data_IF_405809984150
#
_entry.id   IF_405809984150
#
_cell.length_a   1.000
_cell.length_b   1.000
_cell.length_c   1.000
_cell.angle_alpha   90.00
_cell.angle_beta   90.00
_cell.angle_gamma   90.00
#
_symmetry.space_group_name_H-M   'P 1'
#
loop_
_entity.id
_entity.type
_entity.pdbx_description
1 polymer ?
#
# COMPACT_ATOMS: atom_id res chain seq x y z
N UNK A 1 17.63 1.81 16.06
CA UNK A 1 17.19 3.17 16.87
C UNK A 1 18.03 3.79 16.39
N UNK A 2 19.64 3.92 16.93
CA UNK A 2 20.43 4.48 17.04
C UNK A 2 21.66 5.02 15.85
N UNK A 3 21.74 3.76 15.10
CA UNK A 3 22.52 3.50 13.99
C UNK A 3 21.73 4.44 13.01
N UNK A 4 20.48 4.06 12.96
CA UNK A 4 19.25 4.94 11.69
C UNK A 4 19.96 6.46 12.32
N UNK A 5 19.88 6.70 13.27
CA UNK A 5 20.11 8.20 13.85
C UNK A 5 20.79 8.92 13.18
N UNK A 6 22.07 8.15 13.47
CA UNK A 6 23.34 8.69 12.87
C UNK A 6 23.57 8.53 11.46
N UNK A 7 23.03 7.63 10.88
CA UNK A 7 23.00 7.96 9.35
C UNK A 7 22.65 9.02 9.05
N UNK A 8 21.18 9.36 9.72
CA UNK A 8 20.05 10.41 8.85
C UNK A 8 20.77 11.37 9.07
N UNK A 9 21.41 11.79 10.28
CA UNK A 9 22.23 13.00 10.80
C UNK A 9 23.34 13.17 9.69
N UNK A 10 24.21 12.03 9.64
CA UNK A 10 25.19 12.19 8.24
C UNK A 10 24.44 12.47 6.88
N UNK A 11 23.06 12.18 6.63
CA UNK A 11 22.55 12.64 5.22
C UNK A 11 22.26 14.31 5.66
N UNK A 12 21.74 14.73 6.76
CA UNK A 12 21.51 15.98 7.11
C UNK A 12 19.74 15.74 6.74
N UNK A 13 19.06 14.81 7.63
CA UNK A 13 18.00 14.97 7.21
C UNK A 13 17.43 15.00 8.52
N UNK A 14 18.16 14.63 9.60
CA UNK A 14 18.13 14.62 10.93
C UNK A 14 18.61 15.80 11.68
N UNK A 15 18.40 16.38 12.62
CA UNK A 15 19.84 17.02 13.32
C UNK A 15 19.59 16.71 15.01
N UNK A 16 20.71 16.97 16.03
CA UNK A 16 20.39 16.46 17.39
C UNK A 16 20.22 18.01 17.50
N UNK A 17 19.36 18.80 18.87
CA UNK A 17 20.10 19.94 19.23
C UNK A 17 19.78 19.58 20.70
N UNK A 18 20.79 20.10 21.65
CA UNK A 18 20.51 20.15 23.12
C UNK A 18 19.21 20.61 23.58
N UNK A 19 18.02 19.70 24.64
CA UNK A 19 17.69 20.69 25.14
C UNK A 19 18.03 20.94 26.34
N UNK A 20 18.00 22.85 26.22
CA UNK A 20 19.13 23.56 27.45
C UNK A 20 18.12 23.19 28.90
N UNK A 21 19.02 22.35 29.94
CA UNK A 21 18.10 22.16 30.84
C UNK A 21 18.79 20.49 31.09
N UNK A 22 19.89 20.43 32.23
CA UNK A 22 20.76 19.41 32.59
C UNK A 22 19.98 18.70 34.34
N UNK A 23 19.06 18.16 33.70
CA UNK A 23 18.61 17.81 35.43
C UNK A 23 19.44 16.58 35.71
N UNK A 24 20.12 17.10 37.20
CA UNK A 24 21.10 16.56 37.63
C UNK A 24 20.51 15.79 38.21
N UNK A 25 19.92 14.44 38.36
CA UNK A 25 19.25 13.26 39.46
C UNK A 25 20.23 12.54 39.78
N UNK A 26 20.69 12.39 41.14
CA UNK A 26 21.95 12.09 41.52
C UNK A 26 22.09 11.07 41.25
N UNK A 27 23.33 10.75 40.67
CA UNK A 27 24.40 10.19 40.31
C UNK A 27 24.58 9.79 38.68
N UNK A 28 24.27 10.29 38.11
CA UNK A 28 23.95 10.20 36.21
C UNK A 28 23.19 11.30 36.10
N UNK A 29 24.56 12.20 34.83
CA UNK A 29 24.01 13.10 34.19
C UNK A 29 23.23 12.62 32.56
N UNK A 30 21.84 13.11 33.25
CA UNK A 30 21.20 12.37 31.99
C UNK A 30 21.05 13.94 31.04
N UNK A 31 21.23 13.58 29.66
CA UNK A 31 21.37 14.24 28.57
C UNK A 31 19.82 14.58 27.81
N UNK A 32 19.31 15.27 27.39
CA UNK A 32 17.96 15.81 26.47
C UNK A 32 18.31 16.68 25.54
N UNK A 33 18.37 15.36 23.82
CA UNK A 33 18.15 15.63 22.89
C UNK A 33 16.50 16.12 22.53
N UNK A 34 17.08 17.38 21.56
CA UNK A 34 15.51 17.48 20.22
C UNK A 34 15.72 16.69 19.02
N UNK A 35 15.62 16.21 18.74
CA UNK A 35 15.49 15.58 17.03
C UNK A 35 14.84 16.39 16.64
N UNK A 36 15.16 17.42 15.56
CA UNK A 36 14.68 17.91 13.89
C UNK A 36 14.68 17.11 12.92
N UNK A 37 13.31 17.33 12.00
CA UNK A 37 13.69 16.80 10.55
C UNK A 37 14.01 18.04 10.01
N UNK A 38 14.75 18.22 9.38
CA UNK A 38 15.42 19.31 8.17
C UNK A 38 15.04 19.60 6.55
N UNK A 39 14.58 20.32 6.07
CA UNK A 39 14.22 20.87 4.69
C UNK A 39 14.96 19.76 3.84
N UNK A 40 15.80 19.21 3.01
CA UNK A 40 16.51 18.62 2.86
C UNK A 40 15.67 17.09 2.82
N UNK A 41 15.22 16.86 3.95
CA UNK A 41 14.35 15.39 3.96
C UNK A 41 13.00 15.09 3.54
N UNK A 42 12.43 16.20 3.18
CA UNK A 42 11.47 16.31 2.64
C UNK A 42 11.53 16.70 0.89
N UNK A 43 12.88 17.60 0.85
CA UNK A 43 12.82 17.81 -0.74
C UNK A 43 13.46 16.21 -1.66
N UNK A 44 14.03 15.53 -0.59
CA UNK A 44 14.38 13.90 -0.63
C UNK A 44 12.80 12.94 -0.88
N UNK A 45 12.01 13.46 -0.38
CA UNK A 45 10.88 13.18 -0.65
C UNK A 45 9.95 13.14 -2.01
N UNK A 46 10.39 14.36 -2.41
CA UNK A 46 9.88 14.98 -4.04
C UNK A 46 10.23 13.77 -5.05
N UNK A 47 11.27 13.34 -4.76
CA UNK A 47 11.81 12.25 -5.95
C UNK A 47 11.53 10.88 -5.74
N UNK A 48 10.32 11.03 -4.83
CA UNK A 48 9.42 9.37 -4.56
C UNK A 48 9.31 8.42 -5.26
N UNK A 49 9.62 9.00 -6.99
CA UNK A 49 8.93 7.84 -7.77
C UNK A 49 10.51 7.43 -7.94
N UNK A 50 11.28 7.03 -7.62
CA UNK A 50 12.75 6.64 -7.39
C UNK A 50 12.36 5.38 -6.54
N UNK A 51 11.21 3.86 -6.79
CA UNK A 51 11.29 3.13 -6.14
C UNK A 51 12.57 2.16 -5.45
N UNK A 52 13.58 2.48 -6.03
CA UNK A 52 15.14 2.16 -4.89
C UNK A 52 14.74 1.56 -3.47
N UNK A 53 15.14 0.88 -3.21
CA UNK A 53 15.19 0.49 -1.57
C UNK A 53 16.08 1.32 -0.71
N UNK A 54 16.09 2.34 -0.72
CA UNK A 54 16.89 3.69 -0.38
C UNK A 54 17.40 3.33 1.19
N UNK A 55 18.32 3.31 2.22
CA UNK A 55 18.78 2.62 3.25
C UNK A 55 18.25 3.87 4.32
N UNK A 56 18.57 5.06 3.99
CA UNK A 56 17.55 6.07 4.73
C UNK A 56 16.56 6.03 4.29
N UNK A 57 15.57 4.96 3.95
CA UNK A 57 13.62 5.08 4.00
C UNK A 57 13.81 3.96 5.45
N UNK A 58 14.56 3.36 5.13
CA UNK A 58 14.35 2.34 6.54
C UNK A 58 15.19 2.72 7.38
N UNK A 59 16.29 3.11 7.33
CA UNK A 59 16.77 4.19 8.41
C UNK A 59 15.57 5.17 9.54
N UNK A 60 14.86 6.01 8.15
CA UNK A 60 13.82 7.14 8.88
C UNK A 60 12.82 6.29 9.46
N UNK A 61 12.31 4.71 8.90
CA UNK A 61 11.20 4.09 9.77
C UNK A 61 11.92 3.50 11.04
N UNK A 62 12.52 2.87 11.19
CA UNK A 62 13.50 2.22 12.27
C UNK A 62 13.59 3.72 13.31
N UNK A 63 13.85 4.62 13.29
CA UNK A 63 13.79 5.80 13.75
C UNK A 63 12.35 6.91 14.52
N UNK A 64 11.19 6.89 13.30
CA UNK A 64 10.19 6.43 13.84
C UNK A 64 9.62 6.08 14.85
N UNK A 65 9.75 4.59 14.33
CA UNK A 65 9.30 3.76 15.69
C UNK A 65 9.95 3.71 16.83
N UNK A 66 11.32 4.52 17.02
CA UNK A 66 11.65 4.54 18.27
C UNK A 66 11.23 5.33 19.18
N UNK A 67 11.30 6.56 18.05
CA UNK A 67 10.64 8.21 19.18
C UNK A 67 9.11 8.01 19.18
N UNK A 68 8.28 7.62 18.42
CA UNK A 68 6.87 8.09 18.15
C UNK A 68 6.57 6.72 17.49
N UNK A 69 6.30 5.22 17.83
CA UNK A 69 5.96 4.05 17.63
C UNK A 69 4.34 3.91 17.37
N UNK A 70 3.91 5.07 18.14
CA UNK A 70 2.39 4.74 17.56
C UNK A 70 1.85 5.92 16.34
N UNK A 71 2.85 6.17 15.57
CA UNK A 71 2.47 6.41 14.02
C UNK A 71 3.39 5.51 13.29
N UNK A 72 3.50 4.48 13.72
CA UNK A 72 4.23 3.41 12.87
C UNK A 72 2.89 2.35 12.70
N UNK A 73 1.44 2.30 13.60
CA UNK A 73 0.50 1.39 13.39
C UNK A 73 0.18 1.64 12.18
N UNK A 74 -0.75 0.37 11.40
CA UNK A 74 -1.33 0.78 10.07
C UNK A 74 -2.74 1.54 10.56
N UNK A 75 -3.28 1.56 11.92
CA UNK A 75 -4.18 2.86 12.20
C UNK A 75 -3.93 4.41 11.75
N UNK A 76 -2.44 4.47 12.46
CA UNK A 76 -2.12 5.86 11.96
C UNK A 76 -1.66 6.08 10.69
N UNK A 77 -1.08 5.46 9.68
CA UNK A 77 -1.07 5.18 8.53
C UNK A 77 -1.76 5.23 7.37
N UNK A 78 -3.03 4.63 7.65
CA UNK A 78 -4.09 4.08 6.73
C UNK A 78 -5.26 4.67 7.49
N UNK A 79 -5.66 4.90 8.60
CA UNK A 79 -6.51 5.55 9.02
C UNK A 79 -7.58 4.10 9.07
N UNK A 80 -7.30 3.02 9.41
CA UNK A 80 -7.80 1.42 9.65
C UNK A 80 -7.34 0.68 10.54
N UNK A 81 -8.32 0.40 11.74
CA UNK A 81 -7.23 -0.66 12.48
C UNK A 81 -7.59 -2.02 11.55
N UNK A 82 -6.24 -2.32 11.45
CA UNK A 82 -5.88 -3.73 10.80
C UNK A 82 -6.17 -4.60 11.85
N UNK A 83 -7.42 -5.57 12.06
CA UNK A 83 -7.15 -6.95 12.81
C UNK A 83 -5.99 -7.30 12.95
N UNK A 84 -5.22 -7.25 14.19
CA UNK A 84 -4.01 -8.26 14.47
C UNK A 84 -3.68 -9.42 13.78
N UNK A 85 -4.62 -10.06 13.33
CA UNK A 85 -4.56 -11.18 12.26
C UNK A 85 -4.86 -10.94 10.63
N UNK A 86 -4.40 -9.96 10.33
CA UNK A 86 -4.39 -9.63 9.25
C UNK A 86 -3.22 -8.53 8.72
N UNK A 87 -2.42 -8.64 9.66
CA UNK A 87 -0.51 -8.22 9.33
C UNK A 87 -0.01 -8.78 7.66
N UNK A 88 -1.20 -8.83 6.69
CA UNK A 88 -0.01 -9.34 5.55
C UNK A 88 0.64 -7.81 4.78
N UNK A 89 2.14 -8.47 5.01
CA UNK A 89 2.82 -8.28 4.30
C UNK A 89 4.23 -7.02 4.48
N UNK A 90 3.64 -6.71 5.75
CA UNK A 90 5.36 -6.20 6.42
C UNK A 90 6.14 -6.71 7.07
N UNK A 91 6.84 -7.72 6.22
CA UNK A 91 7.99 -8.79 7.15
C UNK A 91 8.91 -7.39 7.91
N UNK A 92 8.78 -8.15 9.00
CA UNK A 92 9.85 -7.96 10.05
C UNK A 92 10.46 -9.73 10.44
N UNK A 93 11.58 -9.52 9.32
CA UNK A 93 12.17 -11.13 9.00
C UNK A 93 12.83 -11.12 10.79
N UNK A 94 11.88 -12.15 11.59
CA UNK A 94 12.39 -12.61 12.80
C UNK A 94 11.14 -14.12 12.91
N UNK A 95 12.49 -14.97 12.76
CA UNK A 95 11.54 -16.52 12.72
C UNK A 95 10.84 -16.83 13.99
N UNK A 96 9.42 -17.14 13.74
CA UNK A 96 8.81 -17.56 14.54
C UNK A 96 7.86 -19.02 13.68
N UNK A 97 8.13 -20.28 14.50
CA UNK A 97 7.75 -21.24 13.45
C UNK A 97 6.22 -21.68 13.80
N UNK A 98 5.14 -20.75 14.65
CA UNK A 98 4.34 -21.42 14.77
C UNK A 98 2.63 -20.63 14.28
N UNK A 99 3.37 -19.49 13.38
CA UNK A 99 2.17 -18.40 13.06
C UNK A 99 1.47 -19.42 11.55
N UNK A 100 2.00 -20.51 11.21
CA UNK A 100 1.59 -20.99 10.02
C UNK A 100 0.37 -21.55 9.44
N UNK A 101 -0.23 -21.47 10.62
CA UNK A 101 -1.78 -22.14 10.31
C UNK A 101 -3.14 -21.29 9.64
N UNK A 102 -2.67 -19.52 9.55
CA UNK A 102 -3.46 -19.35 8.44
C UNK A 102 -3.81 -19.45 6.78
N UNK A 103 -4.81 -19.75 6.33
CA UNK A 103 -4.69 -20.80 4.91
C UNK A 103 -4.21 -19.04 4.08
N UNK A 104 -3.07 -20.05 3.37
CA UNK A 104 -2.46 -18.70 2.57
C UNK A 104 -3.88 -18.25 1.91
N UNK A 105 -3.44 -16.95 1.14
CA UNK A 105 -4.80 -16.63 0.52
C UNK A 105 -4.46 -16.96 -1.04
N UNK A 106 -4.94 -18.19 -1.33
CA UNK A 106 -4.70 -19.05 -2.90
C UNK A 106 -5.24 -18.57 -4.01
N UNK A 107 -4.71 -16.75 -4.17
CA UNK A 107 -3.80 -16.31 -5.23
C UNK A 107 -4.23 -17.23 -6.66
N UNK A 108 -3.80 -18.01 -6.93
CA UNK A 108 -4.20 -19.05 -8.22
C UNK A 108 -5.60 -19.49 -8.47
N UNK A 109 -6.19 -20.13 -6.94
CA UNK A 109 -7.62 -20.86 -7.11
C UNK A 109 -8.37 -19.23 -6.86
N UNK A 110 -8.22 -18.49 -6.51
CA UNK A 110 -9.04 -16.95 -6.58
C UNK A 110 -9.24 -16.71 -8.24
N UNK A 111 -7.80 -16.48 -8.87
CA UNK A 111 -8.13 -16.07 -10.27
C UNK A 111 -9.05 -17.17 -10.86
N UNK A 112 -8.43 -18.54 -11.11
CA UNK A 112 -9.48 -19.47 -11.93
C UNK A 112 -10.70 -19.49 -11.05
N UNK A 113 -11.25 -19.09 -10.01
CA UNK A 113 -12.85 -19.14 -9.57
C UNK A 113 -13.51 -17.72 -10.46
N UNK A 114 -12.66 -16.47 -10.68
CA UNK A 114 -13.25 -15.94 -10.92
C UNK A 114 -13.27 -15.63 -12.66
N UNK A 115 -12.43 -16.77 -13.61
CA UNK A 115 -11.95 -16.52 -14.37
C UNK A 115 -13.49 -17.09 -15.45
N UNK A 116 -13.67 -16.02 -16.73
CA UNK A 116 -14.70 -16.52 -17.47
C UNK A 116 -14.46 -18.08 -17.75
N UNK A 117 -15.83 -18.62 -18.00
CA UNK A 117 -15.61 -19.75 -18.62
C UNK A 117 -14.97 -19.47 -20.19
N UNK A 118 -14.37 -20.30 -21.03
CA UNK A 118 -14.27 -20.57 -21.88
C UNK A 118 -15.14 -20.44 -23.45
N UNK A 119 -16.52 -21.27 -22.81
CA UNK A 119 -17.50 -21.34 -23.39
C UNK A 119 -18.80 -20.61 -23.22
N UNK A 120 -17.78 -18.84 -22.77
CA UNK A 120 -19.07 -17.44 -23.07
C UNK A 120 -19.63 -17.56 -24.30
N UNK A 121 -20.75 -16.74 -24.40
CA UNK A 121 -20.77 -16.19 -25.34
C UNK A 121 -19.93 -15.21 -26.21
N UNK A 122 -20.50 -15.24 -27.65
CA UNK A 122 -19.55 -14.66 -28.53
C UNK A 122 -20.25 -13.74 -29.38
N UNK A 123 -19.75 -12.23 -29.60
CA UNK A 123 -20.68 -11.65 -30.18
C UNK A 123 -21.11 -12.24 -31.45
N UNK A 124 -21.80 -12.54 -32.04
CA UNK A 124 -21.95 -13.16 -33.44
C UNK A 124 -22.24 -12.43 -34.43
N UNK A 125 -22.81 -10.82 -34.37
CA UNK A 125 -23.28 -9.91 -34.91
C UNK A 125 -21.87 -9.65 -36.07
N UNK A 126 -22.20 -9.90 -37.25
CA UNK A 126 -20.79 -9.81 -38.21
C UNK A 126 -20.91 -7.94 -38.66
N UNK A 127 -20.18 -7.06 -38.28
CA UNK A 127 -19.78 -5.87 -38.10
C UNK A 127 -18.96 -5.41 -39.58
N UNK A 128 -19.29 -5.52 -41.01
CA UNK A 128 -18.41 -5.81 -42.00
C UNK A 128 -17.59 -4.38 -42.35
N UNK A 129 -18.16 -3.16 -41.38
CA UNK A 129 -17.31 -2.19 -41.49
C UNK A 129 -15.71 -2.18 -40.49
N UNK A 130 -16.05 -2.91 -39.79
CA UNK A 130 -15.17 -2.88 -38.27
C UNK A 130 -13.68 -3.72 -38.80
N UNK A 131 -13.11 -2.61 -39.03
CA UNK A 131 -11.24 -3.14 -39.26
C UNK A 131 -10.32 -2.62 -38.17
N UNK A 132 -9.43 -3.39 -37.63
CA UNK A 132 -9.34 -5.25 -37.81
C UNK A 132 -10.57 -5.72 -37.15
N UNK A 133 -11.02 -7.48 -38.19
CA UNK A 133 -11.25 -8.28 -37.87
C UNK A 133 -10.84 -8.76 -36.10
N UNK A 134 -12.20 -8.98 -35.16
CA UNK A 134 -11.91 -9.31 -34.10
C UNK A 134 -11.58 -10.70 -33.31
N UNK A 135 -10.30 -11.11 -33.09
CA UNK A 135 -9.91 -12.45 -32.77
C UNK A 135 -11.24 -13.07 -31.55
N UNK A 136 -11.23 -14.27 -31.00
CA UNK A 136 -12.11 -14.90 -30.38
C UNK A 136 -12.14 -14.22 -29.18
N UNK A 137 -11.29 -13.94 -28.80
CA UNK A 137 -11.09 -13.32 -27.16
C UNK A 137 -12.04 -11.57 -27.09
N UNK A 138 -11.63 -10.85 -28.50
CA UNK A 138 -12.21 -9.58 -28.58
C UNK A 138 -13.74 -9.99 -28.77
N UNK A 139 -14.36 -10.77 -29.53
CA UNK A 139 -15.53 -10.56 -29.76
C UNK A 139 -16.39 -11.52 -28.25
N UNK A 140 -15.89 -11.93 -27.00
CA UNK A 140 -16.03 -12.41 -26.07
C UNK A 140 -16.33 -11.16 -25.58
N UNK A 141 -15.17 -10.46 -25.31
CA UNK A 141 -14.76 -8.74 -24.58
C UNK A 141 -16.04 -8.12 -25.12
N UNK A 142 -16.27 -7.89 -25.98
CA UNK A 142 -17.62 -6.89 -27.47
C UNK A 142 -18.44 -7.76 -26.60
N UNK A 143 -19.10 -8.64 -26.92
CA UNK A 143 -20.46 -9.00 -26.48
C UNK A 143 -20.49 -8.97 -24.77
N UNK A 144 -19.38 -8.96 -24.13
CA UNK A 144 -19.70 -8.63 -22.21
C UNK A 144 -20.20 -7.28 -21.77
N UNK A 145 -19.24 -6.24 -23.01
CA UNK A 145 -19.09 -4.78 -22.85
C UNK A 145 -20.48 -4.45 -23.42
N UNK A 146 -21.15 -4.80 -24.17
CA UNK A 146 -22.51 -4.62 -25.02
C UNK A 146 -23.89 -4.98 -24.00
N UNK A 147 -23.31 -6.43 -23.86
CA UNK A 147 -24.80 -6.72 -22.81
C UNK A 147 -24.45 -6.48 -21.53
N UNK A 148 -23.53 -5.37 -20.64
CA UNK A 148 -23.05 -4.65 -19.46
C UNK A 148 -24.26 -3.41 -19.75
N UNK A 149 -24.14 -2.56 -20.91
CA UNK A 149 -24.57 -1.51 -21.10
C UNK A 149 -25.86 -1.68 -21.44
N UNK A 150 -26.20 -2.83 -22.74
CA UNK A 150 -27.75 -2.76 -22.39
C UNK A 150 -28.43 -3.34 -21.01
N UNK A 151 -28.37 -4.21 -20.47
CA UNK A 151 -28.78 -3.94 -18.97
C UNK A 151 -28.37 -2.73 -18.04
N UNK A 152 -27.89 -1.82 -18.08
CA UNK A 152 -27.51 -0.77 -17.65
C UNK A 152 -28.93 -0.03 -17.77
N UNK A 153 -29.22 -0.10 -19.43
CA UNK A 153 -30.32 1.03 -19.91
C UNK A 153 -31.71 0.26 -19.60
N UNK A 154 -31.99 -1.00 -19.77
CA UNK A 154 -32.90 -1.38 -18.51
C UNK A 154 -33.44 -0.80 -16.89
N UNK A 155 -32.11 -1.02 -16.53
CA UNK A 155 -32.20 -0.40 -14.83
C UNK A 155 -32.23 0.77 -14.66
N UNK A 156 -32.11 1.30 -15.99
CA UNK A 156 -32.25 3.43 -16.22
C UNK A 156 -33.93 2.96 -16.65
N UNK A 157 -34.51 2.40 -17.59
CA UNK A 157 -35.89 2.24 -18.08
C UNK A 157 -37.00 2.15 -16.78
N UNK A 158 -36.34 1.14 -15.61
CA UNK A 158 -37.28 0.58 -14.71
C UNK A 158 -37.56 2.00 -13.58
N UNK A 159 -37.14 3.18 -13.34
CA UNK A 159 -37.08 3.78 -12.61
C UNK A 159 -38.36 4.74 -12.50
N UNK A 160 -39.03 5.10 -14.31
CA UNK A 160 -39.83 5.68 -14.41
C UNK A 160 -41.42 5.86 -14.02
N UNK A 161 -41.70 4.16 -13.92
CA UNK A 161 -43.06 3.75 -13.46
C UNK A 161 -43.51 4.04 -11.84
N UNK A 162 -42.70 4.84 -11.12
CA UNK A 162 -43.50 4.81 -9.77
C UNK A 162 -43.34 6.02 -9.28
N UNK A 163 -44.08 6.64 -10.00
CA UNK A 163 -45.17 7.58 -9.18
C UNK A 163 -46.29 7.68 -9.28
#
# INVERSE_FOLDING_TARGET
GVSGLVHLVNMKYLTLRPVTGLTLAGSLSSIRLRVEIQKSAFEACESLFENTRSLWKKSMMNVMAWLRPEVTTSEARYGYNLPKDIEIGLEKDEESPDCRKRARFDVSGFYEAIKPSKDKQMLIDDMPDLLPELRPYQKRAAFWMVQREKGALEHLSGSQHSQ
#
